data_IF_673014074581
#
_entry.id   IF_673014074581
#
_cell.length_a   1.000
_cell.length_b   1.000
_cell.length_c   1.000
_cell.angle_alpha   90.00
_cell.angle_beta   90.00
_cell.angle_gamma   90.00
#
_symmetry.space_group_name_H-M   'P 1'
#
loop_
_entity.id
_entity.type
_entity.pdbx_description
1 polymer ?
#
# COMPACT_ATOMS: atom_id res chain seq x y z
N UNK A 1 -0.18 -28.14 7.59
CA UNK A 1 0.29 -26.68 8.23
C UNK A 1 1.22 -26.18 7.27
N UNK A 2 0.61 -25.43 6.19
CA UNK A 2 1.86 -24.31 5.25
C UNK A 2 2.19 -23.72 5.98
N UNK A 3 3.83 -23.24 6.68
CA UNK A 3 3.85 -21.80 6.57
C UNK A 3 3.90 -21.40 5.51
N UNK A 4 3.54 -20.16 5.58
CA UNK A 4 3.63 -19.55 3.64
C UNK A 4 5.13 -18.72 3.72
N UNK A 5 5.79 -19.06 2.90
CA UNK A 5 6.95 -18.83 2.16
C UNK A 5 6.48 -18.01 1.64
N UNK A 6 5.38 -16.99 1.69
CA UNK A 6 5.20 -15.56 1.17
C UNK A 6 5.53 -14.51 2.22
N UNK A 7 5.83 -14.67 3.89
CA UNK A 7 6.34 -14.04 4.19
C UNK A 7 7.32 -13.24 4.41
N UNK A 8 8.60 -14.12 3.31
CA UNK A 8 10.29 -13.73 3.22
C UNK A 8 10.28 -12.06 2.49
N UNK A 9 9.09 -11.43 1.94
CA UNK A 9 9.03 -9.90 2.32
C UNK A 9 9.16 -9.44 3.42
N UNK A 10 7.74 -9.96 4.19
CA UNK A 10 7.30 -8.79 5.50
C UNK A 10 9.02 -8.52 6.20
N UNK A 11 10.28 -9.94 6.22
CA UNK A 11 11.54 -9.57 7.40
C UNK A 11 12.20 -8.40 6.51
N UNK A 12 12.10 -8.24 5.17
CA UNK A 12 12.79 -7.48 4.38
C UNK A 12 12.43 -5.95 4.52
N UNK A 13 11.26 -5.33 5.10
CA UNK A 13 10.06 -4.52 5.35
C UNK A 13 11.46 -3.46 5.93
N UNK A 14 11.56 -2.07 5.66
CA UNK A 14 12.10 -1.06 6.59
C UNK A 14 11.56 -0.58 7.68
N UNK A 15 10.44 -1.22 8.37
CA UNK A 15 9.86 -1.33 9.20
C UNK A 15 9.42 -2.40 9.91
N UNK A 16 10.10 -3.45 9.66
CA UNK A 16 9.95 -4.89 10.39
C UNK A 16 10.58 -4.84 11.75
N UNK A 17 11.70 -3.62 11.62
CA UNK A 17 12.55 -3.56 12.93
C UNK A 17 12.06 -2.38 14.11
N UNK A 18 10.42 -2.02 13.68
CA UNK A 18 9.97 -0.48 14.17
C UNK A 18 8.97 -1.33 15.17
N UNK A 19 8.79 -0.44 16.84
CA UNK A 19 7.93 -0.39 17.63
C UNK A 19 6.51 -0.71 17.20
N UNK A 20 5.46 -1.74 17.11
CA UNK A 20 4.08 -1.68 16.56
C UNK A 20 3.46 -0.62 16.75
N UNK A 21 3.38 0.11 18.00
CA UNK A 21 2.72 1.11 17.95
C UNK A 21 3.32 2.72 17.83
N UNK A 22 4.60 2.44 17.20
CA UNK A 22 4.88 3.92 16.16
C UNK A 22 5.08 3.48 14.29
N UNK A 23 3.78 2.56 14.37
CA UNK A 23 3.64 1.95 13.07
C UNK A 23 1.85 2.32 12.82
N UNK A 24 1.11 1.88 14.31
CA UNK A 24 -0.23 2.15 14.17
C UNK A 24 -0.71 4.21 14.80
N UNK A 25 -0.34 4.80 13.78
CA UNK A 25 -0.50 6.24 14.22
C UNK A 25 -1.59 6.97 13.56
N UNK A 26 -1.90 8.24 14.11
CA UNK A 26 -3.10 8.92 13.63
C UNK A 26 -2.78 10.52 13.55
N UNK A 27 -3.39 10.92 12.61
CA UNK A 27 -3.02 12.60 12.20
C UNK A 27 -1.48 12.46 11.29
N UNK A 28 -1.29 13.50 12.03
CA UNK A 28 0.49 13.94 11.34
C UNK A 28 1.32 13.18 11.18
N UNK A 29 1.20 11.99 12.41
CA UNK A 29 2.20 11.12 12.85
C UNK A 29 2.09 10.12 11.21
N UNK A 30 0.87 9.82 10.46
CA UNK A 30 1.10 9.42 9.67
C UNK A 30 2.23 9.70 8.18
N UNK A 31 2.35 10.73 8.35
CA UNK A 31 3.37 11.63 7.07
C UNK A 31 4.65 10.95 7.19
N UNK A 32 5.08 10.88 8.62
CA UNK A 32 6.60 9.88 8.86
C UNK A 32 6.48 8.57 8.67
N UNK A 33 5.62 7.84 8.78
CA UNK A 33 5.37 6.72 8.31
C UNK A 33 4.89 6.26 6.78
N UNK A 34 4.48 7.26 6.13
CA UNK A 34 4.00 7.06 4.94
C UNK A 34 5.93 7.48 4.14
N UNK A 35 6.73 8.53 4.63
CA UNK A 35 8.09 8.75 4.02
C UNK A 35 9.14 7.39 4.26
N UNK A 36 8.70 6.70 5.71
CA UNK A 36 9.45 5.48 5.68
C UNK A 36 8.68 4.10 4.78
N UNK A 37 7.75 3.79 4.37
CA UNK A 37 6.94 3.55 3.45
C UNK A 37 7.67 3.66 1.90
N UNK A 38 7.70 4.88 1.67
CA UNK A 38 8.56 5.33 -0.28
C UNK A 38 9.88 4.91 -0.21
N UNK A 39 10.91 4.76 1.08
CA UNK A 39 11.88 3.96 0.57
C UNK A 39 12.28 3.06 0.93
N UNK A 40 11.25 2.05 1.16
CA UNK A 40 10.81 0.31 1.48
C UNK A 40 11.02 -0.71 0.33
N UNK A 41 11.88 -0.93 0.13
CA UNK A 41 12.50 -2.09 -1.19
C UNK A 41 10.97 -2.95 -1.58
N UNK A 42 10.49 -3.79 -0.79
CA UNK A 42 9.38 -4.49 -0.57
C UNK A 42 7.75 -3.55 -0.40
N UNK A 43 7.75 -2.42 -1.27
CA UNK A 43 6.68 -1.42 -0.63
C UNK A 43 5.54 -2.37 -1.55
N UNK A 44 5.70 -2.57 -3.18
CA UNK A 44 5.10 -2.98 -4.17
C UNK A 44 4.37 -4.39 -3.13
N UNK A 45 4.54 -5.30 -2.93
CA UNK A 45 4.31 -6.38 -2.31
C UNK A 45 3.57 -6.23 -0.90
N UNK A 46 4.29 -5.40 -0.27
CA UNK A 46 3.19 -4.76 0.83
C UNK A 46 1.96 -4.27 0.50
N UNK A 47 2.36 -3.75 -0.96
CA UNK A 47 0.62 -2.83 -0.94
C UNK A 47 -0.28 -4.14 -1.53
N UNK A 48 0.40 -5.06 -2.02
CA UNK A 48 -0.23 -5.84 -2.96
C UNK A 48 -1.00 -6.89 -1.62
N UNK A 49 -0.35 -7.26 -1.30
CA UNK A 49 -0.64 -8.19 0.29
C UNK A 49 -1.96 -7.14 1.12
N UNK A 50 -1.91 -6.27 1.03
CA UNK A 50 -2.99 -5.16 1.91
C UNK A 50 -3.97 -4.85 1.07
N UNK A 51 -4.31 -5.12 -0.34
CA UNK A 51 -5.00 -5.25 -1.33
C UNK A 51 -5.93 -6.58 -1.14
N UNK A 52 -5.03 -7.71 -1.47
CA UNK A 52 -5.76 -9.12 -1.54
C UNK A 52 -5.96 -8.98 -0.21
N UNK A 53 -6.00 -9.00 0.85
CA UNK A 53 -6.39 -9.35 2.31
C UNK A 53 -7.77 -8.39 2.56
N UNK A 54 -7.62 -7.02 1.68
CA UNK A 54 -8.52 -6.12 2.11
C UNK A 54 -8.27 -5.47 3.65
N UNK A 55 -6.89 -5.33 3.78
CA UNK A 55 -6.30 -4.92 5.70
C UNK A 55 -7.07 -3.71 5.56
N UNK A 56 -7.66 -3.59 6.76
CA UNK A 56 -8.85 -2.41 7.18
C UNK A 56 -8.42 -1.45 7.84
N UNK A 57 -7.05 -1.30 8.70
CA UNK A 57 -6.52 -0.57 9.55
C UNK A 57 -4.82 -0.06 8.65
N UNK A 58 -4.32 1.25 9.25
CA UNK A 58 -2.72 1.00 9.75
C UNK A 58 -2.81 1.93 8.22
N UNK A 59 -1.19 1.94 7.77
CA UNK A 59 -0.80 2.32 6.44
C UNK A 59 0.23 1.43 6.05
N UNK A 60 0.29 0.89 4.63
CA UNK A 60 0.80 -0.70 3.66
C UNK A 60 0.91 0.38 2.28
N UNK A 61 2.42 0.16 2.49
CA UNK A 61 2.38 0.34 0.58
C UNK A 61 2.84 1.65 0.57
N UNK A 62 2.42 2.38 2.41
CA UNK A 62 2.72 4.29 1.59
C UNK A 62 0.94 4.59 1.10
N UNK A 63 0.71 3.94 1.83
CA UNK A 63 -0.90 3.64 1.56
C UNK A 63 -2.03 3.85 2.70
N UNK A 64 -2.81 4.80 3.10
CA UNK A 64 -3.74 4.59 4.31
C UNK A 64 -5.30 3.96 3.77
N UNK A 65 -5.89 3.40 4.68
CA UNK A 65 -6.87 2.16 4.74
C UNK A 65 -7.70 3.27 3.78
N UNK A 66 -7.87 4.77 3.69
CA UNK A 66 -8.84 5.24 2.75
C UNK A 66 -8.53 5.35 1.13
N UNK A 67 -7.34 5.09 0.90
CA UNK A 67 -6.54 5.45 -0.43
C UNK A 67 -6.94 3.56 -0.75
N UNK A 68 -6.52 2.97 -0.24
CA UNK A 68 -6.98 1.50 -0.67
C UNK A 68 -8.40 1.30 -0.93
N UNK A 69 -9.24 1.70 -0.34
CA UNK A 69 -10.79 1.41 -0.24
C UNK A 69 -11.20 2.16 -1.49
N UNK A 70 -10.53 3.04 -1.95
CA UNK A 70 -10.34 4.44 -3.32
C UNK A 70 -10.31 3.02 -4.29
N UNK A 71 -8.73 2.49 -4.46
CA UNK A 71 -8.35 1.31 -5.38
C UNK A 71 -9.60 0.06 -5.42
N UNK A 72 -9.80 -0.48 -4.89
CA UNK A 72 -10.27 -1.78 -4.37
C UNK A 72 -12.24 -0.85 -4.69
N UNK A 73 -12.82 -0.08 -4.55
CA UNK A 73 -13.46 0.63 -5.66
C UNK A 73 -13.84 0.87 -7.36
N UNK A 74 -12.68 1.09 -7.55
CA UNK A 74 -12.16 1.79 -8.73
C UNK A 74 -12.17 0.34 -10.01
N UNK A 75 -11.24 -0.10 -8.91
CA UNK A 75 -11.05 -1.67 -9.54
C UNK A 75 -11.79 -3.08 -8.85
N UNK A 76 -12.76 -3.18 -9.03
CA UNK A 76 -13.52 -4.14 -8.16
C UNK A 76 -13.31 -5.61 -9.20
N UNK A 77 -13.21 -5.22 -10.12
CA UNK A 77 -12.80 -6.94 -11.31
C UNK A 77 -10.81 -6.93 -10.49
N UNK A 78 -10.23 -6.67 -10.25
CA UNK A 78 -8.80 -7.29 -9.98
C UNK A 78 -8.99 -8.06 -9.14
N UNK A 79 -8.52 -9.38 -8.95
CA UNK A 79 -8.96 -10.82 -8.30
C UNK A 79 -7.46 -10.82 -7.56
N UNK A 80 -6.17 -10.44 -8.22
CA UNK A 80 -4.66 -10.61 -7.77
C UNK A 80 -4.25 -9.04 -7.69
N UNK A 81 -3.75 -8.30 -7.22
CA UNK A 81 -3.07 -6.96 -6.77
C UNK A 81 -1.67 -7.47 -6.89
N UNK A 82 -0.97 -8.55 -6.82
CA UNK A 82 0.43 -8.79 -7.47
C UNK A 82 0.57 -8.44 -8.56
N UNK A 83 -0.20 -8.94 -9.50
CA UNK A 83 0.33 -9.53 -10.90
C UNK A 83 -0.48 -8.13 -11.67
N UNK A 84 -1.49 -7.93 -10.32
CA UNK A 84 -2.05 -6.18 -11.42
C UNK A 84 -1.10 -5.54 -11.38
N UNK A 85 -0.30 -4.69 -9.67
CA UNK A 85 0.86 -3.81 -9.91
C UNK A 85 1.96 -3.96 -10.01
N UNK A 86 2.38 -5.24 -11.36
CA UNK A 86 2.97 -5.29 -12.07
C UNK A 86 3.32 -5.17 -13.04
N UNK A 87 1.89 -4.44 -13.76
CA UNK A 87 1.90 -4.32 -15.26
C UNK A 87 2.51 -2.56 -15.40
N UNK A 88 3.10 -2.54 -16.52
CA UNK A 88 3.55 -1.26 -17.01
C UNK A 88 2.89 0.05 -17.67
N UNK A 89 2.04 -0.87 -18.33
CA UNK A 89 1.03 -0.15 -19.46
C UNK A 89 0.39 1.19 -18.29
N UNK A 90 -0.10 1.24 -17.19
CA UNK A 90 -0.70 1.88 -16.24
C UNK A 90 0.02 3.04 -15.58
N UNK A 91 -0.84 4.54 -16.10
CA UNK A 91 -0.19 5.38 -15.21
C UNK A 91 -0.61 5.74 -13.92
N UNK A 92 -1.76 4.74 -13.23
CA UNK A 92 -1.91 4.66 -11.87
C UNK A 92 -0.55 4.20 -11.28
N UNK A 93 -0.14 2.81 -12.19
CA UNK A 93 0.92 1.89 -11.72
C UNK A 93 2.26 2.47 -11.10
N UNK A 94 2.83 3.50 -12.13
CA UNK A 94 3.86 4.45 -12.25
C UNK A 94 3.64 5.00 -11.57
N UNK A 95 2.83 5.96 -10.96
CA UNK A 95 2.56 6.65 -9.59
C UNK A 95 2.79 6.11 -8.38
N UNK A 96 2.24 4.46 -8.19
CA UNK A 96 2.24 3.95 -7.08
C UNK A 96 3.50 3.62 -6.83
N UNK A 97 4.24 3.29 -7.89
CA UNK A 97 5.88 2.84 -8.09
C UNK A 97 6.76 3.74 -7.86
N UNK A 98 5.98 5.36 -7.80
CA UNK A 98 7.20 6.86 -7.63
C UNK A 98 7.39 6.81 -6.20
N UNK A 99 8.02 6.97 -5.69
CA UNK A 99 8.91 6.85 -4.49
C UNK A 99 7.94 8.29 -3.35
N UNK A 100 6.46 8.81 -3.93
CA UNK A 100 6.07 9.58 -3.28
C UNK A 100 4.39 9.19 -3.27
N UNK A 101 3.92 10.49 -2.24
CA UNK A 101 2.41 10.16 -2.16
C UNK A 101 1.97 10.22 -3.39
N UNK A 102 0.64 9.32 -4.05
CA UNK A 102 0.37 9.36 -5.02
C UNK A 102 -0.93 10.10 -5.34
N UNK A 103 -0.76 11.18 -6.39
CA UNK A 103 -1.74 12.42 -6.53
C UNK A 103 -3.32 11.76 -6.78
N UNK A 104 -3.08 10.99 -8.39
CA UNK A 104 -4.11 10.32 -8.56
C UNK A 104 -5.20 9.87 -7.84
N UNK A 105 -4.81 9.03 -6.58
CA UNK A 105 -5.76 8.27 -5.85
C UNK A 105 -6.08 9.89 -5.07
N UNK A 106 -5.30 10.70 -4.56
CA UNK A 106 -6.04 11.91 -3.69
C UNK A 106 -6.93 12.43 -4.83
N UNK A 107 -7.48 12.43 -6.30
CA UNK A 107 -7.77 13.28 -7.10
C UNK A 107 -9.28 12.24 -7.28
N UNK A 108 -8.73 11.21 -7.31
CA UNK A 108 -10.24 9.79 -7.29
C UNK A 108 -10.89 10.04 -6.26
N UNK A 109 -10.67 10.70 -4.99
CA UNK A 109 -11.60 11.10 -4.34
C UNK A 109 -12.92 12.18 -4.32
N UNK A 110 -12.28 13.07 -5.23
CA UNK A 110 -12.72 14.64 -5.49
C UNK A 110 -14.22 14.45 -6.45
N UNK A 111 -14.32 13.50 -6.96
CA UNK A 111 -15.26 12.98 -8.17
C UNK A 111 -16.37 12.05 -7.65
N UNK A 112 -16.20 11.49 -6.14
CA UNK A 112 -17.48 10.87 -5.71
C UNK A 112 -18.45 11.95 -5.20
N UNK A 113 -19.28 12.59 -5.61
CA UNK A 113 -20.49 13.66 -5.43
C UNK A 113 -21.34 12.83 -6.03
#
# INVERSE_FOLDING_TARGET
>A
MKVDDDQTWASRAACAGSEPDALFVRGAAQREVRELCFACPVRMECLADALNSQTTFGVWGGLTERERRALLRRYPEVADWSSWLEREDDELIAELRAQRAPRIIARMRSHTG
#
